data_IF_730264663156
#
_entry.id   IF_730264663156
#
_cell.length_a   1.000
_cell.length_b   1.000
_cell.length_c   1.000
_cell.angle_alpha   90.00
_cell.angle_beta   90.00
_cell.angle_gamma   90.00
#
_symmetry.space_group_name_H-M   'P 1'
#
loop_
_entity.id
_entity.type
_entity.pdbx_description
1 polymer ?
#
# COMPACT_ATOMS: atom_id res chain seq x y z
N UNK A 1 -2.43 13.66 -11.04
CA UNK A 1 -1.76 12.48 -10.65
C UNK A 1 -0.96 12.40 -9.12
N UNK A 2 -1.85 11.82 -8.25
CA UNK A 2 -0.93 11.94 -6.95
C UNK A 2 -0.41 10.46 -6.73
N UNK A 3 0.56 10.55 -6.24
CA UNK A 3 1.13 8.97 -5.19
C UNK A 3 1.22 9.17 -3.83
N UNK A 4 1.01 8.19 -3.26
CA UNK A 4 1.71 8.03 -1.71
C UNK A 4 2.42 6.89 -1.51
N UNK A 5 3.27 7.59 -0.42
CA UNK A 5 4.82 7.07 -0.14
C UNK A 5 4.14 5.90 0.75
N UNK A 6 4.50 5.00 0.74
CA UNK A 6 4.73 3.91 1.65
C UNK A 6 5.93 3.89 1.82
N UNK A 7 6.57 2.45 3.16
CA UNK A 7 7.68 2.03 3.40
C UNK A 7 7.53 0.40 3.43
N UNK A 8 8.56 -0.07 2.49
CA UNK A 8 8.47 -2.14 2.33
C UNK A 8 8.87 -2.74 3.68
N UNK A 9 8.25 -3.64 3.50
CA UNK A 9 8.28 -4.94 5.19
C UNK A 9 10.09 -4.68 4.62
N UNK A 10 10.45 -4.84 5.60
CA UNK A 10 12.52 -5.43 5.36
C UNK A 10 12.93 -3.78 6.14
N UNK A 11 13.63 -3.52 5.30
CA UNK A 11 14.80 -2.59 5.12
C UNK A 11 14.13 -0.97 4.97
N UNK A 12 12.56 -1.57 4.73
CA UNK A 12 11.75 -0.17 4.80
C UNK A 12 12.11 0.61 3.42
N UNK A 13 12.89 0.17 2.45
CA UNK A 13 12.89 1.13 0.64
C UNK A 13 11.42 1.81 0.95
N UNK A 14 11.32 3.19 0.18
CA UNK A 14 10.03 3.85 0.02
C UNK A 14 9.79 3.24 -1.41
N UNK A 15 8.41 3.42 -1.47
CA UNK A 15 7.57 2.51 -2.11
C UNK A 15 6.55 4.05 -2.92
N UNK A 16 6.34 4.39 -3.57
CA UNK A 16 5.25 5.41 -4.21
C UNK A 16 3.92 4.87 -5.06
N UNK A 17 3.26 4.41 -4.30
CA UNK A 17 1.86 3.97 -5.16
C UNK A 17 0.69 5.13 -5.88
N UNK A 18 0.30 4.61 -6.79
CA UNK A 18 -1.44 5.40 -7.51
C UNK A 18 -1.96 4.54 -7.01
N UNK A 19 -3.34 5.31 -6.34
CA UNK A 19 -4.24 4.96 -5.91
C UNK A 19 -5.46 4.41 -6.76
N UNK A 20 -5.06 5.04 -7.63
CA UNK A 20 -6.01 4.83 -8.62
C UNK A 20 -5.90 3.55 -9.57
N UNK A 21 -4.64 2.95 -9.33
CA UNK A 21 -4.19 1.48 -10.13
C UNK A 21 -4.61 0.39 -8.89
N UNK A 22 -5.08 0.82 -7.45
CA UNK A 22 -5.05 -0.21 -6.60
C UNK A 22 -6.42 -0.91 -6.74
N UNK A 23 -6.44 -2.40 -7.11
CA UNK A 23 -7.60 -2.89 -6.95
C UNK A 23 -7.76 -3.35 -5.67
N UNK A 24 -7.36 -4.25 -4.76
CA UNK A 24 -7.49 -4.41 -3.32
C UNK A 24 -6.21 -4.15 -2.11
N UNK A 25 -6.41 -4.05 -1.09
CA UNK A 25 -6.14 -4.24 0.17
C UNK A 25 -6.09 -4.69 1.05
N UNK A 26 -5.23 -5.94 1.53
CA UNK A 26 -5.72 -6.36 2.72
C UNK A 26 -4.35 -6.99 3.86
N UNK A 27 -4.73 -7.15 5.26
CA UNK A 27 -4.03 -7.18 5.80
C UNK A 27 -3.09 -8.56 5.93
N UNK A 28 -1.05 -8.41 6.04
CA UNK A 28 -0.71 -9.12 5.85
C UNK A 28 -0.74 -10.74 6.99
N UNK A 29 0.40 -11.54 6.98
CA UNK A 29 0.34 -12.30 8.65
C UNK A 29 0.88 -11.64 9.49
N UNK A 30 1.10 -10.38 9.50
CA UNK A 30 1.67 -9.62 10.26
C UNK A 30 0.86 -8.04 10.41
N UNK A 31 -0.01 -8.07 11.15
CA UNK A 31 -1.17 -6.86 11.17
C UNK A 31 -0.15 -5.61 11.08
N UNK A 32 1.00 -5.09 11.72
CA UNK A 32 1.46 -4.35 11.24
C UNK A 32 1.58 -3.71 9.54
N UNK A 33 1.65 -4.56 9.16
CA UNK A 33 1.81 -4.68 7.62
C UNK A 33 0.66 -5.01 6.69
N UNK A 34 0.64 -4.85 5.77
CA UNK A 34 -0.59 -4.23 4.68
C UNK A 34 0.06 -4.90 2.96
N UNK A 35 -0.96 -5.48 2.71
CA UNK A 35 -0.70 -5.89 1.53
C UNK A 35 -1.45 -4.95 0.52
N UNK A 36 -1.02 -4.56 -0.43
CA UNK A 36 -1.24 -3.22 -1.49
C UNK A 36 -1.09 -4.39 -3.05
N UNK A 37 -2.83 -4.63 -3.73
CA UNK A 37 -2.35 -5.26 -4.90
C UNK A 37 -3.03 -4.42 -5.90
N UNK A 38 -1.85 -3.74 -6.96
CA UNK A 38 -1.61 -3.60 -7.95
C UNK A 38 -1.76 -4.62 -9.41
N UNK A 39 -3.04 -4.39 -10.14
CA UNK A 39 -3.31 -5.65 -11.51
C UNK A 39 -1.69 -4.92 -12.50
N UNK A 40 -1.43 -6.19 -12.94
CA UNK A 40 -0.22 -6.30 -13.44
C UNK A 40 1.04 -6.48 -13.24
N UNK A 41 0.89 -6.18 -11.20
CA UNK A 41 2.42 -6.66 -10.50
C UNK A 41 2.14 -7.58 -10.49
N UNK A 42 4.07 -8.39 -10.20
CA UNK A 42 3.56 -10.35 -10.12
C UNK A 42 3.31 -10.01 -8.81
N UNK A 43 3.76 -9.42 -7.66
CA UNK A 43 3.46 -9.55 -6.32
C UNK A 43 2.85 -8.55 -5.82
N UNK A 44 1.97 -9.11 -4.82
CA UNK A 44 1.60 -7.98 -4.07
C UNK A 44 2.49 -7.02 -2.98
N UNK A 45 2.10 -5.78 -3.04
CA UNK A 45 3.04 -4.89 -2.15
C UNK A 45 2.99 -4.99 -0.79
N UNK A 46 3.84 -5.35 0.05
CA UNK A 46 3.58 -5.27 1.29
C UNK A 46 4.55 -4.19 1.96
N UNK A 47 3.71 -3.18 2.82
CA UNK A 47 3.77 -2.12 3.49
C UNK A 47 3.75 -1.69 4.10
N UNK A 48 4.79 -0.67 5.46
CA UNK A 48 4.42 -0.84 7.21
C UNK A 48 3.19 0.00 7.03
N UNK A 49 2.60 -0.19 8.07
CA UNK A 49 1.37 0.23 8.70
C UNK A 49 0.02 -0.73 8.48
N UNK A 50 -0.84 -0.39 9.34
CA UNK A 50 -2.18 -1.37 9.34
C UNK A 50 -2.88 -1.00 8.37
N UNK A 51 -3.69 -2.03 8.40
CA UNK A 51 -4.94 -1.77 7.24
C UNK A 51 -5.48 -0.48 7.20
N UNK A 52 -6.25 -0.07 7.96
CA UNK A 52 -6.81 1.24 8.34
C UNK A 52 -6.20 2.91 7.57
N UNK A 53 -4.82 2.45 8.29
CA UNK A 53 -3.96 3.37 7.89
C UNK A 53 -3.66 3.82 6.50
N UNK A 54 -3.59 2.17 6.29
CA UNK A 54 -2.68 2.52 4.63
C UNK A 54 -4.14 2.76 3.56
N UNK A 55 -5.67 2.63 4.07
CA UNK A 55 -6.75 2.41 3.26
C UNK A 55 -6.57 4.33 3.47
N UNK A 56 -6.77 4.96 4.87
CA UNK A 56 -6.99 6.21 4.64
C UNK A 56 -6.16 7.30 4.01
N UNK A 57 -4.70 6.61 4.15
CA UNK A 57 -3.46 7.28 2.95
C UNK A 57 -4.04 7.12 1.72
N UNK A 58 -4.71 5.84 1.20
CA UNK A 58 -4.83 5.94 -0.46
C UNK A 58 -6.09 6.93 -0.65
N UNK A 59 -7.69 6.43 0.20
CA UNK A 59 -8.27 7.72 0.14
C UNK A 59 -8.07 9.21 0.42
N UNK A 60 -7.31 9.74 1.28
CA UNK A 60 -7.12 11.33 1.06
C UNK A 60 -6.32 11.26 -0.02
N UNK A 61 -5.62 10.82 -0.61
CA UNK A 61 -4.54 11.08 -2.13
C UNK A 61 -5.68 10.95 -2.98
N UNK A 62 -6.59 10.05 -2.95
CA UNK A 62 -7.63 9.95 -4.34
C UNK A 62 -8.62 10.79 -4.35
N UNK A 63 -9.08 12.11 -3.47
CA UNK A 63 -10.04 12.62 -2.86
C UNK A 63 -9.15 14.07 -3.65
#
# INVERSE_FOLDING_TARGET
MKFVKFYTRGIGDPIYINPELVSCVCPSDNYSYTYIIVPGALEPFEVKGELDYVIAQLRSASE
#
